data_IF_206839971745
#
_entry.id   IF_206839971745
#
_cell.length_a   1.000
_cell.length_b   1.000
_cell.length_c   1.000
_cell.angle_alpha   90.00
_cell.angle_beta   90.00
_cell.angle_gamma   90.00
#
_symmetry.space_group_name_H-M   'P 1'
#
loop_
_entity.id
_entity.type
_entity.pdbx_description
1 polymer ?
#
# COMPACT_ATOMS: atom_id res chain seq x y z
N UNK A 1 -8.02 22.81 22.07
CA UNK A 1 -7.56 21.81 21.12
C UNK A 1 -8.97 21.26 20.45
N UNK A 2 -8.94 20.20 19.29
CA UNK A 2 -9.94 20.65 18.43
C UNK A 2 -10.41 19.09 19.08
N UNK A 3 -11.50 18.74 18.92
CA UNK A 3 -12.21 17.68 19.75
C UNK A 3 -12.37 16.69 18.20
N UNK A 4 -11.52 15.48 18.39
CA UNK A 4 -11.96 14.65 17.21
C UNK A 4 -11.89 13.04 17.81
N UNK A 5 -12.70 12.62 16.80
CA UNK A 5 -13.29 10.89 16.49
C UNK A 5 -11.97 10.62 15.75
N UNK A 6 -11.26 9.75 16.18
CA UNK A 6 -10.58 9.03 15.19
C UNK A 6 -10.87 7.42 14.44
N UNK A 7 -10.79 7.35 13.65
CA UNK A 7 -11.96 5.83 12.78
C UNK A 7 -10.87 5.59 12.60
N UNK A 8 -10.73 4.35 12.76
CA UNK A 8 -9.95 3.38 12.60
C UNK A 8 -7.87 2.79 13.55
N UNK A 9 -8.16 1.92 13.80
CA UNK A 9 -7.46 1.32 15.12
C UNK A 9 -5.90 0.43 14.21
N UNK A 10 -5.78 0.61 12.99
CA UNK A 10 -4.57 0.38 12.27
C UNK A 10 -3.21 0.99 12.54
N UNK A 11 -2.09 0.75 11.65
CA UNK A 11 -1.13 1.50 11.56
C UNK A 11 -0.98 2.77 11.72
N UNK A 12 -2.13 3.23 10.68
CA UNK A 12 -2.29 4.45 10.36
C UNK A 12 -2.94 5.54 11.65
N UNK A 13 -3.67 4.68 12.42
CA UNK A 13 -3.87 5.85 13.34
C UNK A 13 -2.30 6.43 14.52
N UNK A 14 -1.68 5.37 14.49
CA UNK A 14 -0.59 5.02 15.38
C UNK A 14 0.39 6.25 14.70
N UNK A 15 0.53 6.58 13.39
CA UNK A 15 1.06 7.15 12.93
C UNK A 15 0.75 8.64 12.91
N UNK A 16 -0.91 9.16 13.03
CA UNK A 16 -1.37 10.21 12.91
C UNK A 16 -1.13 10.78 13.77
N UNK A 17 -1.48 9.80 15.37
CA UNK A 17 -1.65 10.31 16.58
C UNK A 17 0.26 10.89 17.38
N UNK A 18 1.21 9.97 16.32
CA UNK A 18 2.35 10.38 17.04
C UNK A 18 2.92 11.93 16.55
N UNK A 19 2.15 11.82 14.69
CA UNK A 19 2.63 13.55 14.27
C UNK A 19 1.67 14.45 15.08
N UNK A 20 0.31 14.21 15.57
CA UNK A 20 -0.39 15.15 15.17
C UNK A 20 -1.66 14.89 16.85
N UNK A 21 -0.71 13.97 17.71
CA UNK A 21 -1.93 14.12 18.61
C UNK A 21 -1.93 14.62 19.84
N UNK A 22 -0.29 15.48 20.14
CA UNK A 22 -0.03 16.47 21.03
C UNK A 22 -0.99 17.93 20.60
N UNK A 23 -1.79 18.21 19.53
CA UNK A 23 -2.63 19.04 19.48
C UNK A 23 -4.08 18.99 19.25
N UNK A 24 -4.19 17.61 19.16
CA UNK A 24 -5.44 16.96 19.02
C UNK A 24 -5.95 16.69 20.59
N UNK A 25 -7.60 16.91 20.70
CA UNK A 25 -8.29 16.11 21.85
C UNK A 25 -8.94 15.24 21.28
N UNK A 26 -8.64 14.11 21.60
CA UNK A 26 -8.95 12.54 21.12
C UNK A 26 -10.36 12.39 21.56
N UNK A 27 -11.68 12.31 21.78
CA UNK A 27 -12.85 12.16 22.38
C UNK A 27 -13.14 10.91 22.49
N UNK A 28 -12.52 10.04 20.71
CA UNK A 28 -13.16 8.79 20.92
C UNK A 28 -12.12 8.00 19.68
N UNK A 29 -11.71 6.46 19.97
CA UNK A 29 -11.32 6.05 19.09
C UNK A 29 -12.44 4.96 17.97
N UNK A 30 -12.63 4.75 17.29
CA UNK A 30 -13.51 3.79 16.23
C UNK A 30 -13.37 2.81 15.44
N UNK A 31 -14.13 1.90 15.54
CA UNK A 31 -13.43 1.09 14.44
C UNK A 31 -14.92 -0.04 13.74
N UNK A 32 -14.85 -0.08 13.15
CA UNK A 32 -15.92 -0.92 12.46
C UNK A 32 -16.04 -2.73 12.18
N UNK A 33 -14.89 -3.07 13.42
CA UNK A 33 -14.38 -4.01 13.53
C UNK A 33 -15.23 -4.53 14.81
N UNK A 34 -16.17 -5.42 14.71
CA UNK A 34 -16.93 -5.91 16.89
C UNK A 34 -16.23 -6.71 17.47
N UNK A 35 -14.84 -6.86 17.03
CA UNK A 35 -13.95 -8.03 17.88
C UNK A 35 -12.91 -6.96 18.99
N UNK A 36 -12.72 -5.52 17.95
CA UNK A 36 -12.01 -4.48 19.17
C UNK A 36 -13.17 -3.96 19.26
N UNK A 37 -14.60 -3.64 19.76
CA UNK A 37 -15.14 -2.93 20.75
C UNK A 37 -15.06 -3.44 22.54
N UNK A 38 -14.93 -2.20 23.01
CA UNK A 38 -14.42 -2.45 24.38
C UNK A 38 -13.27 -2.84 24.80
N UNK A 39 -12.28 -3.10 23.34
CA UNK A 39 -10.88 -3.45 23.73
C UNK A 39 -10.33 -2.01 23.90
N UNK A 40 -8.70 -2.11 24.48
CA UNK A 40 -7.80 -1.20 25.04
C UNK A 40 -7.02 -1.19 23.78
N UNK A 41 -7.10 0.10 23.26
CA UNK A 41 -6.41 1.35 21.91
C UNK A 41 -5.10 1.96 22.99
N UNK A 42 -3.74 1.39 22.69
CA UNK A 42 -2.95 2.50 22.96
C UNK A 42 -2.91 2.51 24.46
N UNK A 43 -3.00 1.73 25.33
CA UNK A 43 -2.93 2.22 26.99
C UNK A 43 -4.23 2.45 27.38
N UNK A 44 -4.81 3.32 27.24
CA UNK A 44 -5.92 3.79 28.03
C UNK A 44 -7.10 4.64 27.00
N UNK A 45 -7.33 4.26 25.55
CA UNK A 45 -8.39 4.43 25.31
C UNK A 45 -9.47 3.35 25.10
N UNK A 46 -10.77 2.97 24.65
CA UNK A 46 -11.63 1.93 24.97
C UNK A 46 -11.57 2.37 23.24
N UNK A 47 -11.68 1.02 22.67
CA UNK A 47 -12.25 1.17 21.29
C UNK A 47 -13.92 1.10 21.40
N UNK A 48 -14.52 1.93 20.67
CA UNK A 48 -16.00 2.21 20.58
C UNK A 48 -17.10 1.84 19.06
N UNK A 49 -17.79 1.04 19.07
CA UNK A 49 -18.61 0.96 17.73
C UNK A 49 -19.44 2.50 16.93
N UNK A 50 -19.22 2.40 15.55
CA UNK A 50 -19.46 3.84 15.20
C UNK A 50 -21.08 4.05 15.61
N UNK A 51 -21.84 3.32 15.70
CA UNK A 51 -23.09 3.26 16.29
C UNK A 51 -23.26 4.43 17.64
N UNK A 52 -22.01 4.55 18.63
CA UNK A 52 -21.65 5.44 19.30
C UNK A 52 -21.24 7.22 19.21
N UNK A 53 -21.01 7.28 17.74
CA UNK A 53 -20.20 8.60 17.50
C UNK A 53 -21.34 9.62 17.85
N UNK A 54 -22.46 9.45 17.91
CA UNK A 54 -23.84 10.41 18.11
C UNK A 54 -23.48 10.91 19.49
N UNK A 55 -23.25 9.89 20.36
CA UNK A 55 -22.80 10.26 22.35
C UNK A 55 -21.78 10.58 22.45
N UNK A 56 -20.74 11.56 21.67
CA UNK A 56 -19.81 12.36 21.92
C UNK A 56 -19.77 13.75 20.99
N UNK A 57 -19.23 14.68 21.79
CA UNK A 57 -19.00 16.32 21.53
C UNK A 57 -17.89 16.37 20.17
N UNK A 58 -17.79 16.24 19.21
CA UNK A 58 -16.81 16.23 18.38
C UNK A 58 -16.80 17.52 17.30
N UNK A 59 -15.80 18.14 16.92
CA UNK A 59 -15.77 18.95 15.56
C UNK A 59 -15.67 18.19 14.21
N UNK A 60 -14.86 17.35 14.29
CA UNK A 60 -14.57 16.42 13.29
C UNK A 60 -14.21 14.81 13.20
N UNK A 61 -14.44 14.15 12.37
CA UNK A 61 -14.34 12.56 12.32
C UNK A 61 -13.31 12.57 11.48
N UNK A 62 -11.99 11.89 11.84
CA UNK A 62 -10.54 11.31 10.96
C UNK A 62 -10.67 9.72 10.85
N UNK A 63 -10.53 9.97 9.67
CA UNK A 63 -10.67 8.50 8.80
C UNK A 63 -9.25 8.04 8.62
N UNK A 64 -8.44 7.03 9.16
CA UNK A 64 -7.02 6.56 8.98
C UNK A 64 -7.22 5.07 9.05
N UNK A 65 -7.87 4.86 8.18
CA UNK A 65 -8.32 3.61 7.50
C UNK A 65 -8.40 3.28 5.75
N UNK A 66 -7.75 1.97 5.29
CA UNK A 66 -8.13 1.79 3.76
C UNK A 66 -9.39 1.84 3.46
N UNK A 67 -10.47 1.24 4.22
CA UNK A 67 -11.74 1.58 3.77
C UNK A 67 -12.38 2.66 4.43
N UNK A 68 -11.56 3.83 3.90
CA UNK A 68 -11.66 5.56 3.68
C UNK A 68 -13.31 6.02 2.98
N UNK A 69 -13.18 5.22 1.98
CA UNK A 69 -14.32 5.56 1.22
C UNK A 69 -16.10 4.96 1.36
N UNK A 70 -15.79 3.41 2.17
CA UNK A 70 -16.82 2.84 2.69
C UNK A 70 -17.19 3.49 4.29
N UNK A 71 -16.60 3.91 4.83
CA UNK A 71 -16.45 4.38 5.90
C UNK A 71 -17.22 5.87 5.83
N UNK A 72 -16.27 6.66 4.75
CA UNK A 72 -17.37 7.70 4.68
C UNK A 72 -18.58 7.80 4.26
N UNK A 73 -19.19 7.18 3.73
CA UNK A 73 -20.88 6.63 3.15
C UNK A 73 -21.06 6.35 4.27
N UNK A 74 -20.52 5.04 4.59
CA UNK A 74 -21.53 4.60 6.53
C UNK A 74 -21.78 6.59 6.90
N UNK A 75 -20.74 6.48 7.54
CA UNK A 75 -20.68 8.41 8.29
C UNK A 75 -21.92 8.69 7.87
N UNK A 76 -22.02 8.79 6.81
CA UNK A 76 -22.88 9.89 6.22
C UNK A 76 -24.47 9.47 5.84
N UNK A 77 -24.19 8.06 5.17
CA UNK A 77 -25.85 7.68 4.35
C UNK A 77 -26.65 7.16 5.93
N UNK A 78 -25.60 6.10 6.91
CA UNK A 78 -26.18 5.47 7.97
C UNK A 78 -26.63 6.33 9.16
N UNK A 79 -24.95 6.83 9.95
CA UNK A 79 -25.60 7.57 11.03
C UNK A 79 -25.62 9.42 10.08
N UNK A 80 -25.88 9.54 9.38
CA UNK A 80 -26.15 10.87 9.61
C UNK A 80 -24.98 11.71 9.77
N UNK A 81 -24.07 11.28 9.73
CA UNK A 81 -23.18 12.61 9.89
C UNK A 81 -22.52 13.59 9.06
N UNK A 82 -22.86 14.88 9.33
CA UNK A 82 -22.59 15.82 8.31
C UNK A 82 -20.92 15.62 7.50
N UNK A 83 -21.11 15.66 6.28
CA UNK A 83 -20.03 15.31 5.08
C UNK A 83 -18.74 16.47 5.72
N UNK A 84 -19.11 17.45 6.34
CA UNK A 84 -17.78 19.05 6.37
C UNK A 84 -17.21 18.38 7.86
N UNK A 85 -17.70 17.42 8.14
CA UNK A 85 -17.38 17.21 9.74
C UNK A 85 -16.51 16.04 9.39
N UNK A 86 -15.79 15.35 8.09
CA UNK A 86 -15.13 14.36 8.10
C UNK A 86 -13.97 14.64 7.10
N UNK A 87 -12.51 13.97 8.00
CA UNK A 87 -11.28 14.48 7.39
C UNK A 87 -10.85 13.17 6.84
N UNK A 88 -10.26 12.88 5.61
CA UNK A 88 -9.47 11.84 5.28
C UNK A 88 -7.75 12.28 4.85
N UNK A 89 -7.04 11.74 6.33
CA UNK A 89 -5.78 12.63 5.73
C UNK A 89 -5.14 11.80 4.90
N UNK A 90 -4.61 12.97 4.00
CA UNK A 90 -3.46 12.35 2.77
C UNK A 90 -2.66 11.07 3.63
N UNK A 91 -1.82 10.61 2.59
CA UNK A 91 -1.19 9.03 3.06
C UNK A 91 -0.05 9.50 4.19
N UNK A 92 0.56 10.41 3.93
CA UNK A 92 2.02 11.56 3.85
C UNK A 92 2.16 11.42 5.97
N UNK A 93 0.27 11.69 5.94
CA UNK A 93 -0.05 11.81 7.50
C UNK A 93 -0.54 10.63 8.58
N UNK A 94 -0.77 9.55 7.91
CA UNK A 94 -1.11 8.04 8.36
C UNK A 94 0.38 7.11 8.19
N UNK A 95 1.43 8.08 7.29
CA UNK A 95 2.14 6.71 7.31
C UNK A 95 3.81 7.36 7.87
N UNK A 96 4.67 6.81 8.04
CA UNK A 96 6.13 7.90 8.41
C UNK A 96 6.84 7.52 6.82
N UNK A 97 6.43 8.94 6.59
CA UNK A 97 6.92 8.91 4.80
C UNK A 97 7.97 10.19 5.27
N UNK A 98 9.43 9.21 5.36
CA UNK A 98 10.54 10.11 5.36
C UNK A 98 10.99 10.69 3.85
N UNK A 99 10.34 10.28 2.93
CA UNK A 99 10.66 10.22 1.79
C UNK A 99 11.87 10.33 1.06
N UNK A 100 11.99 8.83 1.34
CA UNK A 100 13.39 8.13 0.77
C UNK A 100 13.80 9.12 -0.21
N UNK A 101 13.43 9.30 -1.36
CA UNK A 101 13.74 9.07 -2.85
C UNK A 101 14.43 10.41 -2.70
N UNK A 102 14.18 11.76 -1.96
CA UNK A 102 14.38 13.14 -2.06
C UNK A 102 15.55 13.03 -2.01
N UNK A 103 16.05 12.01 -1.08
CA UNK A 103 17.53 11.41 -0.85
C UNK A 103 18.51 10.74 -2.52
N UNK A 104 19.35 11.67 -3.30
CA UNK A 104 19.89 10.86 -3.91
C UNK A 104 20.70 9.70 -4.03
N UNK A 105 21.47 9.81 -3.01
CA UNK A 105 21.83 8.05 -2.91
C UNK A 105 20.80 7.09 -2.23
N UNK A 106 19.76 7.35 -1.56
CA UNK A 106 18.74 6.39 -1.81
C UNK A 106 17.70 6.11 -2.62
N UNK A 107 17.50 7.48 -3.40
CA UNK A 107 17.13 6.71 -4.82
C UNK A 107 17.70 5.99 -6.26
N UNK A 108 19.17 6.37 -5.59
CA UNK A 108 20.14 5.72 -7.04
C UNK A 108 20.17 4.23 -6.68
N UNK A 109 19.83 4.05 -5.23
CA UNK A 109 19.92 2.45 -4.57
C UNK A 109 19.06 1.79 -4.96
N UNK A 110 17.20 2.36 -5.05
CA UNK A 110 16.41 2.13 -5.44
C UNK A 110 16.13 1.81 -6.84
N UNK A 111 16.80 2.64 -8.11
CA UNK A 111 16.77 2.42 -8.99
C UNK A 111 17.61 1.02 -9.12
N UNK A 112 19.11 1.03 -8.67
CA UNK A 112 19.15 -0.17 -8.94
C UNK A 112 19.08 -1.69 -9.12
N UNK A 113 18.47 -1.72 -7.71
CA UNK A 113 17.68 -2.78 -7.23
C UNK A 113 16.49 -2.82 -8.07
N UNK A 114 15.68 -2.16 -8.65
CA UNK A 114 14.50 -2.08 -9.47
C UNK A 114 15.26 -2.86 -10.67
N UNK A 115 16.05 -1.78 -11.93
CA UNK A 115 17.13 -2.37 -12.61
C UNK A 115 17.37 -3.74 -12.81
N UNK A 116 18.10 -4.26 -11.08
CA UNK A 116 18.77 -5.30 -11.09
C UNK A 116 17.53 -6.79 -10.88
N UNK A 117 16.54 -6.65 -10.08
CA UNK A 117 15.75 -7.53 -10.06
C UNK A 117 14.69 -7.62 -11.25
N UNK A 118 13.97 -6.47 -12.06
CA UNK A 118 14.10 -6.80 -13.51
C UNK A 118 14.45 -7.18 -14.70
N UNK A 119 16.10 -7.43 -14.49
CA UNK A 119 17.39 -7.96 -15.09
C UNK A 119 16.86 -9.91 -14.84
N UNK A 120 17.20 -9.59 -13.66
CA UNK A 120 17.02 -11.44 -13.32
C UNK A 120 15.92 -11.90 -13.31
N UNK A 121 14.47 -11.15 -13.10
CA UNK A 121 13.23 -11.74 -13.82
C UNK A 121 13.17 -11.74 -15.29
N UNK A 122 13.42 -11.12 -16.05
CA UNK A 122 13.41 -11.25 -17.61
C UNK A 122 14.77 -12.43 -17.84
N UNK A 123 15.37 -12.57 -17.23
CA UNK A 123 16.65 -13.68 -17.84
C UNK A 123 15.83 -14.63 -17.20
N UNK A 124 15.49 -14.94 -16.19
CA UNK A 124 14.94 -16.26 -15.31
C UNK A 124 13.28 -16.53 -15.62
N UNK A 125 12.68 -15.53 -17.02
CA UNK A 125 11.04 -15.56 -17.11
C UNK A 125 10.15 -15.28 -15.98
N UNK A 126 10.50 -14.90 -15.16
CA UNK A 126 9.63 -14.50 -14.32
C UNK A 126 9.08 -13.26 -14.63
N UNK A 127 7.49 -13.48 -14.24
CA UNK A 127 6.88 -12.39 -14.66
C UNK A 127 6.60 -11.31 -13.63
N UNK A 128 8.12 -10.59 -13.17
CA UNK A 128 7.71 -9.24 -12.39
C UNK A 128 7.80 -8.26 -12.78
N UNK A 129 6.43 -7.49 -12.63
CA UNK A 129 6.55 -6.33 -13.61
C UNK A 129 6.20 -4.99 -12.38
N UNK A 130 6.86 -3.70 -13.11
CA UNK A 130 6.78 -2.56 -11.95
C UNK A 130 5.19 -2.06 -12.25
N UNK A 131 4.93 -1.82 -11.11
CA UNK A 131 3.18 -1.63 -10.54
C UNK A 131 3.16 -0.38 -9.75
N UNK A 132 1.35 -0.01 -9.89
CA UNK A 132 1.16 1.16 -9.14
C UNK A 132 2.23 2.48 -8.68
N UNK A 133 2.79 2.98 -7.42
CA UNK A 133 3.75 4.56 -7.60
C UNK A 133 4.68 4.41 -8.44
N UNK A 134 5.06 3.16 -8.29
CA UNK A 134 7.01 2.74 -9.40
C UNK A 134 6.54 2.63 -10.86
N UNK A 135 5.40 2.48 -11.22
CA UNK A 135 4.80 2.57 -12.87
C UNK A 135 4.66 3.60 -12.53
N UNK A 136 4.06 4.40 -12.42
CA UNK A 136 3.43 5.67 -12.66
C UNK A 136 4.65 6.83 -12.08
N UNK A 137 5.80 6.81 -11.76
CA UNK A 137 6.74 7.37 -11.57
C UNK A 137 7.43 7.03 -12.93
N UNK A 138 8.06 6.03 -13.35
CA UNK A 138 8.69 5.50 -14.45
C UNK A 138 7.79 5.97 -15.66
N UNK A 139 6.87 6.04 -15.64
CA UNK A 139 6.26 6.31 -17.42
C UNK A 139 5.78 7.99 -17.13
N UNK A 140 5.89 8.80 -15.81
CA UNK A 140 4.96 9.66 -15.88
C UNK A 140 6.77 11.12 -15.66
N UNK A 141 7.45 10.26 -15.06
CA UNK A 141 8.51 11.23 -14.17
C UNK A 141 10.12 10.78 -14.96
N UNK A 142 10.00 9.36 -15.54
CA UNK A 142 11.61 8.43 -16.37
C UNK A 142 12.13 8.32 -14.81
N UNK A 143 11.57 8.46 -13.74
CA UNK A 143 12.24 7.73 -12.20
C UNK A 143 11.19 7.54 -11.32
N UNK A 144 11.45 7.09 -10.25
CA UNK A 144 11.06 6.84 -9.45
C UNK A 144 10.15 8.10 -8.42
N UNK A 145 9.13 8.35 -8.23
CA UNK A 145 8.44 9.32 -7.79
C UNK A 145 9.31 10.00 -6.33
N UNK A 146 9.21 11.42 -6.59
CA UNK A 146 10.62 11.54 -5.56
C UNK A 146 10.05 11.57 -4.25
N UNK A 147 9.06 12.00 -4.10
CA UNK A 147 8.02 11.86 -2.79
C UNK A 147 7.39 10.42 -2.49
N UNK A 148 7.46 9.67 -3.12
CA UNK A 148 7.21 8.17 -2.45
C UNK A 148 7.86 7.45 -1.65
N UNK A 149 7.49 6.50 -0.69
CA UNK A 149 8.24 6.44 0.37
C UNK A 149 8.65 4.27 -0.08
N UNK A 150 7.92 3.69 -1.20
CA UNK A 150 8.21 2.36 -1.36
C UNK A 150 8.46 2.11 -2.76
N UNK A 151 8.70 1.13 -2.99
CA UNK A 151 8.76 0.68 -4.46
C UNK A 151 8.10 -0.79 -4.93
N UNK A 152 7.16 -0.83 -5.91
CA UNK A 152 5.87 -1.43 -5.84
C UNK A 152 6.35 -2.66 -6.95
N UNK A 153 6.56 -4.02 -6.82
CA UNK A 153 6.09 -4.79 -8.35
C UNK A 153 5.20 -5.75 -7.82
N UNK A 154 4.26 -6.28 -9.18
CA UNK A 154 3.50 -7.28 -8.97
C UNK A 154 4.11 -8.52 -9.77
N UNK A 155 3.35 -9.88 -9.22
CA UNK A 155 4.22 -11.08 -9.96
C UNK A 155 2.59 -11.53 -10.42
N UNK A 156 2.79 -12.07 -11.37
CA UNK A 156 1.41 -12.60 -12.26
C UNK A 156 2.06 -13.81 -12.99
N UNK A 157 0.73 -14.38 -12.83
CA UNK A 157 1.19 -16.25 -13.63
C UNK A 157 2.67 -16.92 -13.30
N UNK A 158 3.17 -16.84 -11.81
CA UNK A 158 3.94 -17.72 -11.88
C UNK A 158 4.62 -19.03 -12.35
N UNK A 159 5.35 -19.40 -13.21
CA UNK A 159 5.60 -20.95 -13.42
C UNK A 159 5.35 -22.04 -12.21
N UNK A 160 4.68 -22.48 -12.82
CA UNK A 160 4.49 -23.94 -11.37
C UNK A 160 5.49 -24.58 -10.99
N UNK A 161 6.91 -24.64 -11.44
CA UNK A 161 8.24 -25.09 -11.09
C UNK A 161 8.85 -23.91 -10.12
N UNK A 162 8.38 -22.47 -10.09
CA UNK A 162 9.22 -21.91 -9.46
C UNK A 162 8.64 -22.16 -8.14
N UNK A 163 9.89 -21.42 -7.05
CA UNK A 163 9.54 -21.54 -5.88
C UNK A 163 9.55 -19.73 -5.87
N UNK A 164 9.26 -19.08 -5.95
CA UNK A 164 9.54 -17.19 -5.87
C UNK A 164 10.54 -16.87 -4.95
N UNK A 165 9.95 -17.46 -3.23
CA UNK A 165 10.27 -17.11 -2.85
C UNK A 165 12.38 -17.35 -2.91
N UNK A 166 12.51 -19.03 -2.94
CA UNK A 166 13.73 -18.93 -3.46
C UNK A 166 14.23 -18.35 -4.35
N UNK A 167 13.72 -18.16 -5.51
CA UNK A 167 14.55 -17.12 -6.48
C UNK A 167 14.37 -15.34 -6.32
N UNK A 168 13.87 -15.19 -5.37
CA UNK A 168 14.07 -13.94 -4.63
C UNK A 168 14.75 -13.68 -3.89
N UNK A 169 15.33 -14.58 -3.00
CA UNK A 169 16.51 -14.89 -2.47
C UNK A 169 17.68 -14.78 -2.60
N UNK A 170 17.69 -15.57 -3.56
CA UNK A 170 18.80 -15.38 -4.94
C UNK A 170 19.12 -14.46 -5.70
N UNK A 171 18.14 -14.00 -6.17
CA UNK A 171 17.82 -12.50 -7.06
C UNK A 171 18.88 -11.26 -6.16
N UNK A 172 18.47 -11.25 -4.97
CA UNK A 172 18.43 -10.16 -4.46
C UNK A 172 20.05 -10.22 -3.51
N UNK A 173 20.66 -11.51 -3.48
CA UNK A 173 21.52 -12.09 -2.83
C UNK A 173 23.05 -11.71 -3.87
N UNK A 174 22.82 -11.96 -5.13
CA UNK A 174 23.56 -11.08 -6.46
C UNK A 174 23.48 -9.69 -6.62
N UNK A 175 22.60 -8.92 -5.84
CA UNK A 175 22.75 -7.38 -5.64
C UNK A 175 24.05 -6.84 -4.38
N UNK A 176 24.82 -6.67 -4.67
CA UNK A 176 25.81 -5.36 -3.68
C UNK A 176 24.88 -4.38 -2.90
N UNK A 177 24.68 -4.78 -1.58
CA UNK A 177 23.35 -3.82 -1.38
C UNK A 177 24.48 -3.27 -0.27
N UNK A 178 24.39 -2.07 0.20
CA UNK A 178 25.39 -1.27 1.16
C UNK A 178 24.63 -1.16 2.31
N UNK A 179 23.04 -1.69 2.49
CA UNK A 179 22.52 -1.54 3.48
C UNK A 179 21.85 -2.79 4.19
N UNK A 180 21.51 -3.11 5.27
CA UNK A 180 20.91 -4.09 6.08
C UNK A 180 19.48 -3.98 5.30
N UNK A 181 19.32 -5.85 4.78
CA UNK A 181 17.95 -6.21 4.17
C UNK A 181 17.45 -7.10 5.63
N UNK A 182 16.42 -6.75 5.54
CA UNK A 182 15.01 -7.39 6.11
C UNK A 182 14.29 -7.83 5.30
N UNK A 183 13.80 -9.24 5.09
CA UNK A 183 12.44 -9.67 3.75
C UNK A 183 11.43 -10.19 4.81
N UNK A 184 9.97 -10.18 4.52
CA UNK A 184 8.77 -10.64 5.17
C UNK A 184 8.08 -11.38 3.98
N UNK A 185 7.23 -12.18 4.53
CA UNK A 185 6.26 -12.76 3.65
C UNK A 185 5.07 -12.66 4.24
N UNK A 186 3.76 -13.07 3.55
CA UNK A 186 2.71 -12.76 3.80
C UNK A 186 2.41 -13.79 3.35
N UNK A 187 1.43 -14.70 4.12
CA UNK A 187 0.91 -15.52 3.62
C UNK A 187 -1.14 -15.86 4.00
N UNK A 188 -1.35 -16.13 2.89
CA UNK A 188 -3.19 -16.31 3.12
C UNK A 188 -3.36 -17.70 2.57
N UNK A 189 -4.53 -18.29 3.46
CA UNK A 189 -4.71 -19.86 3.11
C UNK A 189 -3.70 -20.48 2.47
N UNK A 190 -2.14 -20.68 3.25
CA UNK A 190 -1.22 -21.16 2.83
C UNK A 190 -0.51 -20.92 1.22
N UNK A 191 -0.76 -20.10 0.91
CA UNK A 191 -0.44 -19.16 -0.30
C UNK A 191 0.69 -18.29 -0.04
N UNK A 192 1.75 -17.52 -0.41
CA UNK A 192 2.59 -16.52 -0.45
C UNK A 192 1.92 -15.49 -1.18
N UNK A 193 1.13 -14.36 -0.52
CA UNK A 193 0.89 -13.55 -1.47
C UNK A 193 1.71 -12.36 -1.65
N UNK A 194 2.38 -11.96 -0.59
CA UNK A 194 3.45 -10.89 -0.90
C UNK A 194 4.52 -11.45 -0.08
N UNK A 195 5.54 -10.25 -0.81
CA UNK A 195 6.76 -10.26 0.38
C UNK A 195 7.31 -8.41 0.49
N UNK A 196 7.95 -8.18 1.54
CA UNK A 196 8.49 -6.87 1.46
C UNK A 196 9.95 -7.38 2.20
N UNK A 197 10.65 -6.11 1.47
CA UNK A 197 11.87 -6.31 1.52
C UNK A 197 12.37 -4.80 1.82
N UNK A 198 12.62 -4.50 3.42
CA UNK A 198 13.22 -3.63 4.51
C UNK A 198 14.66 -3.00 4.29
N UNK A 199 14.90 -1.93 4.02
CA UNK A 199 16.28 -1.63 3.52
C UNK A 199 16.17 -0.66 4.49
N UNK A 200 17.41 -0.78 5.61
CA UNK A 200 17.70 0.05 6.75
C UNK A 200 19.50 0.76 6.87
N UNK A 201 19.73 1.92 6.88
CA UNK A 201 21.44 1.76 6.87
C UNK A 201 21.11 3.05 8.17
N UNK A 202 22.27 4.09 8.43
CA UNK A 202 22.63 5.03 8.75
C UNK A 202 22.80 6.03 7.69
N UNK A 203 23.61 6.21 7.07
CA UNK A 203 23.96 6.75 5.67
C UNK A 203 22.58 6.86 5.00
N UNK A 204 21.46 6.24 4.83
CA UNK A 204 20.76 6.14 3.66
C UNK A 204 19.41 5.98 4.28
N UNK A 205 18.39 6.48 3.97
CA UNK A 205 16.50 6.72 4.30
C UNK A 205 16.18 5.34 4.21
N UNK A 206 15.25 5.32 4.90
CA UNK A 206 14.72 3.98 5.02
C UNK A 206 13.71 4.03 4.28
N UNK A 207 13.59 2.89 2.94
CA UNK A 207 12.46 2.36 2.45
C UNK A 207 11.88 1.23 2.07
N UNK A 208 10.90 0.94 1.56
CA UNK A 208 10.64 -0.79 1.42
C UNK A 208 10.37 -1.23 -0.25
N UNK A 209 10.40 -1.97 -0.39
CA UNK A 209 9.81 -2.44 -2.03
C UNK A 209 9.10 -3.91 -1.33
N UNK A 210 7.53 -3.52 -1.84
CA UNK A 210 6.47 -4.69 -2.33
C UNK A 210 6.74 -5.29 -3.09
N UNK A 211 6.78 -6.89 -2.62
CA UNK A 211 6.73 -7.46 -4.21
C UNK A 211 4.78 -8.15 -4.33
N UNK A 212 4.00 -7.61 -4.79
CA UNK A 212 2.69 -8.81 -4.14
C UNK A 212 2.03 -9.36 -5.59
N UNK A 213 1.93 -10.44 -5.25
CA UNK A 213 0.82 -11.63 -6.01
C UNK A 213 -0.33 -11.12 -6.36
N UNK A 214 -0.25 -11.26 -8.15
CA UNK A 214 -1.99 -10.76 -8.36
C UNK A 214 -2.57 -11.90 -9.07
N UNK A 215 -3.77 -12.33 -8.47
CA UNK A 215 -4.93 -13.46 -9.21
C UNK A 215 -5.28 -13.34 -9.68
N UNK A 216 -5.99 -14.21 -11.25
CA UNK A 216 -7.06 -13.72 -11.77
C UNK A 216 -8.24 -14.32 -11.17
N UNK A 217 -9.46 -13.77 -10.92
CA UNK A 217 -10.85 -13.87 -10.31
C UNK A 217 -11.55 -13.35 -10.61
N UNK A 218 -13.16 -13.62 -11.45
CA UNK A 218 -13.87 -13.53 -11.89
C UNK A 218 -13.90 -12.60 -12.92
N UNK A 219 -12.85 -12.65 -14.05
CA UNK A 219 -12.61 -12.07 -15.76
C UNK A 219 -11.58 -10.53 -15.11
N UNK A 220 -10.92 -10.25 -13.34
CA UNK A 220 -10.51 -9.51 -12.91
C UNK A 220 -8.97 -10.23 -12.35
N UNK A 221 -7.66 -9.27 -12.68
CA UNK A 221 -6.85 -9.88 -11.50
C UNK A 221 -7.43 -9.00 -9.92
N UNK A 222 -7.24 -9.51 -9.48
CA UNK A 222 -7.06 -9.25 -7.88
C UNK A 222 -5.77 -9.14 -6.84
N UNK A 223 -5.38 -8.03 -6.12
CA UNK A 223 -4.33 -7.95 -5.98
C UNK A 223 -4.47 -8.51 -4.50
N UNK A 224 -3.90 -10.07 -4.14
CA UNK A 224 -3.97 -10.85 -3.33
C UNK A 224 -3.85 -9.90 -1.86
N UNK A 225 -2.46 -9.25 -1.39
CA UNK A 225 -2.15 -8.93 -0.10
C UNK A 225 -3.59 -8.04 0.59
N UNK A 226 -4.08 -7.05 -0.37
CA UNK A 226 -5.51 -5.87 0.11
C UNK A 226 -6.84 -7.05 -0.41
N UNK A 227 -6.88 -8.15 -0.46
CA UNK A 227 -8.06 -9.15 -0.50
C UNK A 227 -9.00 -8.61 -2.03
N UNK A 228 -7.86 -8.03 -3.17
CA UNK A 228 -9.05 -7.40 -4.04
C UNK A 228 -9.42 -6.19 -4.12
N UNK A 229 -8.95 -5.04 -3.03
CA UNK A 229 -9.30 -3.46 -2.74
C UNK A 229 -8.74 -3.30 -3.98
N UNK A 230 -7.32 -3.55 -4.28
CA UNK A 230 -7.46 -3.02 -5.82
C UNK A 230 -7.20 -4.10 -6.45
N UNK A 231 -7.67 -3.77 -8.08
CA UNK A 231 -8.44 -4.82 -9.22
C UNK A 231 -7.84 -4.32 -10.31
N UNK A 232 -7.42 -4.76 -11.22
CA UNK A 232 -7.64 -4.47 -12.90
C UNK A 232 -8.30 -5.59 -13.50
N UNK A 233 -8.86 -5.16 -14.83
CA UNK A 233 -9.42 -5.70 -16.10
C UNK A 233 -8.56 -6.64 -15.93
N UNK A 234 -9.06 -8.18 -16.91
CA UNK A 234 -7.86 -8.98 -17.24
C UNK A 234 -6.81 -8.35 -18.09
N UNK A 235 -7.51 -7.93 -18.87
CA UNK A 235 -6.68 -7.25 -20.07
C UNK A 235 -4.92 -6.35 -20.16
N UNK A 236 -4.72 -6.21 -18.61
CA UNK A 236 -3.92 -5.67 -18.23
C UNK A 236 -2.72 -6.11 -17.71
N UNK A 237 -3.22 -7.61 -17.41
CA UNK A 237 -2.17 -8.37 -16.34
C UNK A 237 -2.10 -10.10 -17.11
N UNK A 238 -2.86 -10.63 -18.50
CA UNK A 238 -2.65 -11.64 -18.68
C UNK A 238 -1.46 -11.54 -19.78
N UNK A 239 -1.06 -10.82 -20.09
CA UNK A 239 0.16 -10.21 -21.38
C UNK A 239 0.73 -8.87 -20.28
N UNK A 240 2.34 -8.63 -20.70
CA UNK A 240 3.01 -7.45 -19.74
C UNK A 240 3.97 -7.18 -21.07
N UNK A 241 4.21 -5.89 -21.23
CA UNK A 241 5.01 -5.16 -21.97
C UNK A 241 6.64 -5.32 -21.28
N UNK A 242 7.80 -5.24 -21.79
CA UNK A 242 9.11 -4.67 -21.81
C UNK A 242 9.43 -3.35 -22.28
N UNK A 243 9.56 -2.27 -21.50
CA UNK A 243 9.64 -1.01 -21.53
C UNK A 243 11.66 -0.85 -21.17
N UNK A 244 11.84 0.50 -22.18
CA UNK A 244 13.23 0.87 -21.88
C UNK A 244 13.18 2.01 -21.04
N UNK A 245 13.78 1.46 -19.45
CA UNK A 245 14.29 2.38 -18.68
C UNK A 245 15.39 2.74 -18.28
N UNK A 246 16.47 3.90 -18.42
CA UNK A 246 17.48 4.39 -17.96
C UNK A 246 18.68 3.03 -18.70
N UNK A 247 18.14 2.93 -20.17
CA UNK A 247 18.54 2.11 -20.68
C UNK A 247 18.54 0.15 -19.98
N UNK A 248 17.94 0.21 -19.27
CA UNK A 248 17.46 -1.06 -18.73
C UNK A 248 16.31 -1.54 -19.25
N UNK A 249 15.59 -2.82 -19.31
CA UNK A 249 14.66 -3.50 -19.11
C UNK A 249 13.73 -3.71 -17.93
N UNK A 250 12.34 -2.98 -17.84
CA UNK A 250 11.38 -3.42 -17.00
C UNK A 250 10.38 -4.06 -17.59
N UNK A 251 9.37 -4.93 -16.94
CA UNK A 251 8.35 -5.47 -16.79
C UNK A 251 7.08 -4.73 -16.96
N UNK A 252 6.11 -4.13 -17.59
CA UNK A 252 5.31 -3.38 -16.84
C UNK A 252 3.53 -4.11 -17.74
N UNK A 253 2.40 -3.87 -17.39
CA UNK A 253 1.38 -3.84 -17.24
C UNK A 253 1.09 -3.77 -18.90
N UNK A 254 0.42 -4.91 -19.52
CA UNK A 254 -0.35 -4.69 -20.77
C UNK A 254 -0.92 -3.44 -21.29
N UNK A 255 -0.96 -2.45 -21.87
CA UNK A 255 -1.57 -1.21 -22.20
C UNK A 255 -1.42 -0.21 -20.93
N UNK A 256 -0.11 -0.15 -20.20
CA UNK A 256 0.45 0.34 -19.06
C UNK A 256 -0.46 1.89 -18.81
N UNK A 257 -0.21 2.65 -19.94
CA UNK A 257 -0.98 3.82 -19.83
C UNK A 257 -2.58 4.05 -19.36
N UNK A 258 -2.93 3.32 -20.12
CA UNK A 258 -4.81 2.96 -19.93
C UNK A 258 -4.89 2.03 -18.95
N UNK A 259 -3.78 1.15 -17.74
CA UNK A 259 -3.86 0.64 -16.64
C UNK A 259 -3.70 1.77 -15.97
N UNK A 260 -2.83 2.92 -15.43
CA UNK A 260 -2.83 4.08 -14.97
C UNK A 260 -3.78 5.00 -15.14
N UNK A 261 -4.29 5.13 -15.95
CA UNK A 261 -5.70 5.59 -16.02
C UNK A 261 -6.91 5.06 -15.51
N UNK A 262 -6.94 4.05 -15.18
CA UNK A 262 -7.85 3.14 -14.53
C UNK A 262 -7.51 3.08 -12.95
N UNK A 263 -6.49 2.77 -12.69
CA UNK A 263 -5.74 3.42 -11.44
C UNK A 263 -6.39 4.43 -10.39
N UNK A 264 -5.61 5.86 -11.58
CA UNK A 264 -5.74 6.81 -10.71
C UNK A 264 -6.56 7.93 -11.68
N UNK A 265 -6.83 8.10 -12.70
CA UNK A 265 -8.01 9.09 -13.37
C UNK A 265 -6.94 9.27 -14.32
N UNK A 266 -6.60 11.15 -13.95
CA UNK A 266 -5.57 11.76 -14.67
C UNK A 266 -4.11 11.73 -14.31
N UNK A 267 -3.61 10.55 -14.23
CA UNK A 267 -2.53 10.28 -13.66
C UNK A 267 -1.24 11.07 -14.08
N UNK A 268 -1.55 11.74 -15.63
CA UNK A 268 -0.32 13.04 -15.76
C UNK A 268 0.13 13.87 -14.94
N UNK A 269 -0.95 14.37 -14.45
CA UNK A 269 -1.19 15.72 -13.44
C UNK A 269 -0.32 15.04 -12.28
N UNK A 270 0.80 15.58 -11.42
CA UNK A 270 1.15 14.95 -10.66
C UNK A 270 0.28 15.38 -9.27
N UNK A 271 0.10 14.60 -7.79
CA UNK A 271 -1.34 14.90 -6.90
C UNK A 271 0.40 14.07 -5.71
N UNK A 272 0.80 15.00 -5.00
CA UNK A 272 1.67 14.65 -3.84
C UNK A 272 0.74 14.54 -2.53
N UNK A 273 0.19 14.45 -2.70
CA UNK A 273 -0.77 14.38 -1.18
C UNK A 273 -2.26 13.57 -1.64
N UNK A 274 -1.76 12.38 -1.92
CA UNK A 274 -2.91 11.36 -2.27
C UNK A 274 -3.55 10.48 -1.20
N UNK A 275 -4.70 10.89 -0.57
CA UNK A 275 -5.67 9.86 0.29
C UNK A 275 -5.64 8.46 -0.31
N UNK A 276 -6.69 7.70 0.09
CA UNK A 276 -7.24 6.56 0.24
C UNK A 276 -8.13 6.57 -1.01
N UNK A 277 -9.09 7.74 -1.04
CA UNK A 277 -9.83 8.29 -1.88
C UNK A 277 -10.00 8.42 -3.38
N UNK A 278 -8.41 8.47 -3.73
CA UNK A 278 -7.95 8.97 -4.99
C UNK A 278 -7.57 8.13 -6.16
N UNK A 279 -7.61 6.98 -5.43
CA UNK A 279 -8.07 6.00 -6.93
C UNK A 279 -9.01 5.93 -6.86
N UNK A 280 -8.99 5.72 -8.56
CA UNK A 280 -10.11 5.96 -9.72
C UNK A 280 -11.71 4.80 -9.33
N UNK A 281 -10.42 3.44 -9.23
CA UNK A 281 -11.39 2.30 -9.48
C UNK A 281 -10.95 0.95 -7.77
N UNK A 282 -11.89 1.38 -7.43
CA UNK A 282 -11.35 0.13 -6.33
C UNK A 282 -12.49 -0.84 -6.17
N UNK A 283 -12.15 -1.81 -5.50
CA UNK A 283 -12.92 -3.05 -5.80
C UNK A 283 -13.43 -2.91 -4.20
N UNK A 284 -14.97 -3.57 -4.15
CA UNK A 284 -15.66 -3.87 -2.62
C UNK A 284 -14.67 -5.05 -1.61
N UNK A 285 -14.32 -4.83 -1.10
CA UNK A 285 -13.69 -5.75 0.62
C UNK A 285 -14.14 -5.57 1.54
N UNK A 286 -15.00 -6.53 1.91
CA UNK A 286 -15.31 -7.04 3.10
C UNK A 286 -14.65 -7.48 4.29
N UNK A 287 -14.57 -6.87 5.04
CA UNK A 287 -13.72 -6.64 5.88
C UNK A 287 -13.54 -7.87 7.00
N UNK A 288 -14.66 -8.14 7.15
CA UNK A 288 -14.87 -9.80 7.56
C UNK A 288 -13.62 -10.44 6.78
N UNK A 289 -13.64 -10.76 5.36
CA UNK A 289 -12.68 -11.69 4.72
C UNK A 289 -11.40 -11.07 4.68
N UNK A 290 -11.03 -9.59 4.88
CA UNK A 290 -9.98 -9.59 4.85
C UNK A 290 -9.42 -10.27 5.89
N UNK A 291 -9.68 -9.95 7.67
CA UNK A 291 -9.35 -10.57 8.85
C UNK A 291 -8.78 -11.51 8.49
N UNK A 292 -10.07 -12.72 7.70
CA UNK A 292 -9.94 -14.05 8.13
C UNK A 292 -8.62 -14.82 7.10
N UNK A 293 -7.79 -13.52 6.29
CA UNK A 293 -6.80 -13.44 5.40
C UNK A 293 -5.52 -13.88 6.49
N UNK A 294 -5.58 -12.88 7.49
CA UNK A 294 -4.39 -12.97 8.57
C UNK A 294 -3.50 -11.78 8.50
N UNK A 295 -3.65 -10.81 9.16
CA UNK A 295 -2.25 -9.61 8.99
C UNK A 295 -0.95 -9.73 8.85
N UNK A 296 -0.33 -10.88 9.15
CA UNK A 296 0.80 -11.32 10.06
C UNK A 296 1.63 -11.04 8.65
N UNK A 297 2.51 -10.96 8.77
CA UNK A 297 3.97 -10.65 7.83
C UNK A 297 4.80 -11.99 8.85
N UNK A 298 5.32 -13.06 8.06
CA UNK A 298 6.60 -13.89 8.64
C UNK A 298 7.94 -13.11 8.38
N UNK A 299 8.82 -13.04 9.21
CA UNK A 299 10.22 -12.76 8.60
C UNK A 299 11.06 -14.17 7.87
N UNK A 300 11.36 -14.05 6.98
CA UNK A 300 11.93 -14.94 6.10
C UNK A 300 13.59 -14.53 5.70
N UNK A 301 14.33 -13.54 5.79
CA UNK A 301 15.37 -13.00 6.02
C UNK A 301 16.24 -11.85 6.88
#
# INVERSE_FOLDING_TARGET
MKKVILFGTGNGSKEYLLKYGSELDVVAIVDNDKEKEGTIYQDNLIISSPSSIASFDYDEIIIVSQWAKEISSQLEKELNVDISKIYIPPKKDIKDVQRPFEDPNTRELAREIIKKLSYYAIEDNIPLLVDFGTLLGIVRDNDVILWDDDVDFSIVNLPLDVEFETWLLNAIGKINLPVNLNIKSKIVDNKQVSFILFFKHESYKTFSISISLRELKDDRYIHLPSGGMWYSPQKFFDKYEIIEWDKHKVMVPFCYKEYLEFLYGDWKKPKKDITMTDYANLGEVKYEDFIKSGDGYKEIM
#
